data_IF_830040959788
#
_entry.id   IF_830040959788
#
_cell.length_a   1.000
_cell.length_b   1.000
_cell.length_c   1.000
_cell.angle_alpha   90.00
_cell.angle_beta   90.00
_cell.angle_gamma   90.00
#
_symmetry.space_group_name_H-M   'P 1'
#
loop_
_entity.id
_entity.type
_entity.pdbx_description
1 polymer ?
#
# COMPACT_ATOMS: atom_id res chain seq x y z
N UNK A 1 -3.81 2.85 38.82
CA UNK A 1 -3.99 1.33 38.00
C UNK A 1 -5.15 1.76 37.04
N UNK A 2 -4.86 1.72 35.11
CA UNK A 2 -3.76 1.05 34.47
C UNK A 2 -4.91 0.73 33.14
N UNK A 3 -4.82 1.88 32.15
CA UNK A 3 -4.74 1.44 30.78
C UNK A 3 -3.64 1.40 29.65
N UNK A 4 -2.73 1.27 29.95
CA UNK A 4 -1.47 0.76 29.25
C UNK A 4 -2.14 -0.39 28.02
N UNK A 5 -3.14 -0.83 28.10
CA UNK A 5 -3.55 -1.90 26.94
C UNK A 5 -4.39 -1.55 26.13
N UNK A 6 -4.69 0.16 25.81
CA UNK A 6 -5.60 0.43 25.08
C UNK A 6 -4.27 1.23 23.37
N UNK A 7 -3.64 1.31 24.39
CA UNK A 7 -2.30 2.43 23.28
C UNK A 7 -1.60 0.88 22.54
N UNK A 8 -1.44 -0.15 23.08
CA UNK A 8 -0.63 -1.26 22.17
C UNK A 8 -1.80 -2.05 21.15
N UNK A 9 -2.79 -1.90 21.14
CA UNK A 9 -3.58 -2.71 19.94
C UNK A 9 -4.15 -2.09 19.03
N UNK A 10 -3.44 -0.93 18.86
CA UNK A 10 -3.46 0.22 17.25
C UNK A 10 -2.41 -0.40 16.77
N UNK A 11 -0.98 -1.45 17.13
CA UNK A 11 0.04 -1.80 16.56
C UNK A 11 -0.06 -3.45 15.96
N UNK A 12 -1.05 -3.61 15.65
CA UNK A 12 -1.27 -4.96 15.09
C UNK A 12 -2.84 -5.06 14.11
N UNK A 13 -3.45 -4.89 13.92
CA UNK A 13 -4.57 -4.59 13.28
C UNK A 13 -3.92 -4.77 11.52
N UNK A 14 -3.32 -5.74 11.54
CA UNK A 14 -3.46 -6.22 10.18
C UNK A 14 -5.06 -5.79 9.41
N UNK A 15 -6.04 -5.96 9.71
CA UNK A 15 -6.92 -5.85 9.12
C UNK A 15 -7.28 -4.53 8.51
N UNK A 16 -6.31 -3.21 8.42
CA UNK A 16 -6.39 -1.50 8.07
C UNK A 16 -5.10 -1.94 6.86
N UNK A 17 -4.43 -3.03 6.29
CA UNK A 17 -4.09 -3.27 5.08
C UNK A 17 -4.67 -4.47 4.88
N UNK A 18 -5.00 -4.09 3.37
CA UNK A 18 -5.10 -5.40 2.36
C UNK A 18 -4.22 -5.35 1.38
N UNK A 19 -4.29 -6.29 0.48
CA UNK A 19 -3.59 -6.85 -0.59
C UNK A 19 -4.74 -6.70 -2.16
N UNK A 20 -3.78 -5.84 -2.68
CA UNK A 20 -4.51 -5.31 -3.83
C UNK A 20 -3.64 -5.87 -5.19
N UNK A 21 -3.96 -6.64 -5.91
CA UNK A 21 -3.51 -7.27 -7.35
C UNK A 21 -3.19 -5.81 -8.34
N UNK A 22 -2.26 -5.73 -9.21
CA UNK A 22 -1.98 -4.88 -9.87
C UNK A 22 -3.18 -4.34 -11.06
N UNK A 23 -3.93 -5.49 -10.71
CA UNK A 23 -5.35 -5.21 -11.71
C UNK A 23 -6.42 -4.31 -10.73
N UNK A 24 -6.85 -5.15 -9.57
CA UNK A 24 -7.63 -4.92 -8.78
C UNK A 24 -7.20 -2.90 -8.11
N UNK A 25 -6.07 -2.84 -8.11
CA UNK A 25 -5.26 -1.44 -7.89
C UNK A 25 -5.32 -0.54 -8.90
N UNK A 26 -5.71 -0.99 -10.64
CA UNK A 26 -6.09 -0.21 -11.34
C UNK A 26 -7.35 0.34 -11.39
N UNK A 27 -8.52 -0.92 -11.02
CA UNK A 27 -9.99 -0.95 -11.11
C UNK A 27 -10.15 0.17 -9.71
N UNK A 28 -9.81 -0.16 -8.90
CA UNK A 28 -10.32 0.84 -7.56
C UNK A 28 -9.53 2.58 -7.60
N UNK A 29 -8.84 2.51 -8.72
CA UNK A 29 -8.23 4.03 -8.91
C UNK A 29 -9.41 4.14 -10.12
N UNK A 30 -9.37 3.30 -11.22
CA UNK A 30 -10.49 3.90 -12.18
C UNK A 30 -12.12 4.30 -11.43
N UNK A 31 -12.61 3.52 -10.31
CA UNK A 31 -13.55 3.65 -9.58
C UNK A 31 -13.33 5.13 -9.00
N UNK A 32 -12.37 5.42 -8.72
CA UNK A 32 -12.15 6.59 -7.59
C UNK A 32 -11.66 6.50 -6.37
N UNK A 33 -11.26 5.07 -6.19
CA UNK A 33 -11.02 5.24 -4.67
C UNK A 33 -8.92 5.20 -4.71
N UNK A 34 -8.89 5.76 -3.65
CA UNK A 34 -7.04 6.53 -3.76
C UNK A 34 -7.25 5.25 -2.91
N UNK A 35 -5.67 4.41 -3.81
CA UNK A 35 -4.85 3.52 -2.79
C UNK A 35 -4.07 3.99 -2.91
N UNK A 36 -3.80 3.26 -1.40
CA UNK A 36 -2.16 4.54 -0.92
C UNK A 36 -1.79 2.94 -0.28
N UNK A 37 -0.16 2.87 -0.69
CA UNK A 37 0.67 2.14 -0.49
C UNK A 37 0.76 1.95 0.82
N UNK A 38 0.61 0.89 1.75
CA UNK A 38 1.09 0.29 3.38
C UNK A 38 2.78 -0.13 3.41
N UNK A 39 3.08 -0.44 2.34
CA UNK A 39 4.54 -0.64 2.56
C UNK A 39 5.41 0.19 1.51
N UNK A 40 7.01 -0.51 1.53
CA UNK A 40 8.10 -0.10 0.05
C UNK A 40 8.22 -0.56 -0.87
N UNK A 41 7.56 -0.34 -1.91
CA UNK A 41 7.99 -0.81 -3.18
C UNK A 41 9.36 -0.41 -3.87
N UNK A 42 10.24 -1.95 -3.80
CA UNK A 42 11.48 -1.33 -4.35
C UNK A 42 11.65 -1.83 -5.42
N UNK A 43 11.92 -1.69 -6.75
CA UNK A 43 12.35 -2.64 -8.02
C UNK A 43 13.78 -2.77 -7.93
N UNK A 44 14.50 -4.15 -8.33
CA UNK A 44 16.11 -4.48 -8.26
C UNK A 44 15.86 -4.42 -9.83
N UNK A 45 17.33 -4.43 -10.15
CA UNK A 45 18.17 -3.16 -9.71
C UNK A 45 17.07 -2.15 -10.71
N UNK A 46 17.58 -0.95 -11.01
CA UNK A 46 18.26 -0.22 -9.38
C UNK A 46 18.28 -0.52 -7.96
N UNK A 47 17.21 -1.21 -7.23
CA UNK A 47 16.93 -0.68 -5.96
C UNK A 47 16.65 0.63 -5.49
N UNK A 48 16.16 1.76 -6.00
CA UNK A 48 15.36 2.88 -5.54
C UNK A 48 13.91 2.67 -4.76
N UNK A 49 13.22 3.16 -4.12
CA UNK A 49 11.87 2.88 -3.49
C UNK A 49 11.30 3.47 -4.79
N UNK A 50 10.03 3.21 -5.34
CA UNK A 50 9.16 3.65 -5.94
C UNK A 50 8.29 3.92 -5.20
N UNK A 51 7.49 3.22 -4.56
CA UNK A 51 6.51 3.69 -3.36
C UNK A 51 7.12 3.53 -1.93
N UNK A 52 6.78 4.41 -1.18
CA UNK A 52 6.66 4.92 -0.16
C UNK A 52 5.48 4.73 0.75
N UNK A 53 5.27 3.70 2.08
CA UNK A 53 3.90 3.89 3.10
C UNK A 53 3.12 5.33 2.89
N UNK A 54 2.45 5.46 2.71
CA UNK A 54 1.16 6.28 2.62
C UNK A 54 1.25 7.49 1.29
N UNK A 55 2.13 7.06 0.40
CA UNK A 55 1.87 7.61 -0.77
C UNK A 55 0.73 6.48 -1.55
N UNK A 56 0.51 7.55 -2.25
CA UNK A 56 -0.71 7.45 -3.07
C UNK A 56 -0.34 6.54 -4.47
N UNK A 57 -0.83 5.22 -4.91
CA UNK A 57 -0.46 4.40 -6.00
C UNK A 57 -1.42 5.27 -7.23
N UNK A 58 -0.55 5.50 -8.59
CA UNK A 58 -1.42 6.19 -9.39
C UNK A 58 -1.08 5.25 -10.79
N UNK A 59 -1.86 5.37 -11.97
CA UNK A 59 -2.02 4.77 -12.67
C UNK A 59 -1.05 4.63 -13.34
N UNK A 60 0.11 5.77 -13.44
CA UNK A 60 1.27 6.12 -13.84
C UNK A 60 2.99 5.49 -13.14
N UNK A 61 2.59 5.18 -11.62
CA UNK A 61 3.20 4.48 -10.90
C UNK A 61 3.00 2.61 -11.46
N UNK A 62 1.67 2.55 -11.67
CA UNK A 62 1.28 1.39 -12.42
C UNK A 62 2.45 1.08 -13.69
N UNK A 63 1.95 2.17 -14.71
CA UNK A 63 2.74 1.68 -15.60
C UNK A 63 3.94 1.81 -15.58
N UNK A 64 4.98 2.63 -14.89
CA UNK A 64 6.40 2.42 -14.27
C UNK A 64 6.67 1.33 -13.92
N UNK A 65 6.17 0.34 -12.89
CA UNK A 65 6.52 -0.83 -12.62
C UNK A 65 6.03 -1.98 -13.52
N UNK A 66 4.88 -1.48 -14.32
CA UNK A 66 5.02 -2.79 -15.66
C UNK A 66 6.08 -2.52 -16.18
N UNK A 67 6.58 -1.45 -16.70
CA UNK A 67 7.66 -1.20 -17.62
C UNK A 67 8.57 -1.35 -17.18
N UNK A 68 9.10 -1.91 -15.88
CA UNK A 68 10.48 -2.09 -15.00
C UNK A 68 10.18 -3.50 -15.55
N UNK A 69 10.81 -4.01 -16.16
CA UNK A 69 11.38 -5.59 -16.56
C UNK A 69 11.97 -6.46 -15.45
N UNK A 70 11.59 -5.55 -14.08
CA UNK A 70 12.81 -6.25 -13.02
C UNK A 70 11.81 -7.18 -12.48
N UNK A 71 13.31 -8.36 -12.45
CA UNK A 71 12.78 -10.36 -11.90
C UNK A 71 12.58 -10.09 -10.36
N UNK A 72 12.94 -8.86 -9.22
CA UNK A 72 12.63 -9.11 -8.22
C UNK A 72 12.09 -7.65 -7.42
N UNK A 73 10.93 -7.58 -6.88
CA UNK A 73 10.53 -6.12 -6.38
C UNK A 73 10.34 -6.41 -4.97
N UNK A 74 10.84 -5.54 -3.78
CA UNK A 74 10.89 -5.32 -2.77
C UNK A 74 9.12 -4.94 -2.67
N UNK A 75 8.54 -5.81 -1.11
CA UNK A 75 7.31 -4.90 -0.65
C UNK A 75 6.27 -5.24 -2.06
N UNK A 76 6.18 -5.83 -2.96
CA UNK A 76 5.25 -6.20 -3.54
C UNK A 76 5.31 -8.15 -4.47
N UNK A 77 4.40 -8.59 -4.14
CA UNK A 77 3.83 -9.97 -4.06
C UNK A 77 3.28 -10.40 -5.60
N UNK A 78 4.01 -11.01 -6.64
CA UNK A 78 3.30 -11.00 -7.81
C UNK A 78 2.05 -12.03 -7.44
N UNK A 79 2.15 -13.30 -6.41
CA UNK A 79 0.87 -13.87 -6.38
C UNK A 79 -0.32 -13.25 -5.62
N UNK A 80 0.01 -11.98 -4.39
CA UNK A 80 -0.87 -11.29 -3.79
C UNK A 80 -0.87 -9.79 -3.97
N UNK A 81 -0.08 -8.86 -4.70
CA UNK A 81 -0.15 -8.19 -5.01
C UNK A 81 0.44 -6.85 -4.15
N UNK A 82 0.30 -5.53 -4.13
CA UNK A 82 0.25 -4.37 -3.06
C UNK A 82 0.01 -4.94 -1.97
N UNK A 83 0.53 -4.47 -1.18
CA UNK A 83 0.17 -4.09 0.45
C UNK A 83 -0.30 -2.50 0.27
N UNK A 84 -1.86 -2.30 0.61
CA UNK A 84 -2.41 -1.01 0.58
C UNK A 84 -3.22 -0.99 1.69
N UNK A 85 -3.23 0.31 2.00
CA UNK A 85 -4.30 0.76 3.35
C UNK A 85 -5.81 0.59 2.69
N UNK A 86 -6.59 -0.27 3.37
CA UNK A 86 -7.85 -0.07 3.35
C UNK A 86 -8.55 1.46 3.27
N UNK A 87 -10.15 1.61 2.64
CA UNK A 87 -10.83 2.72 2.76
C UNK A 87 -10.78 3.35 4.06
N UNK A 88 -11.18 2.02 4.89
CA UNK A 88 -11.47 2.31 6.35
C UNK A 88 -10.45 3.24 7.06
N UNK A 89 -9.50 2.72 7.27
CA UNK A 89 -7.64 3.32 7.36
C UNK A 89 -7.48 4.18 7.07
N UNK A 90 -7.44 4.63 5.70
CA UNK A 90 -7.74 6.08 5.29
C UNK A 90 -8.30 6.79 5.48
N UNK A 91 -9.37 6.55 6.08
CA UNK A 91 -10.46 7.85 6.44
C UNK A 91 -10.38 8.19 7.96
N UNK A 92 -9.50 6.83 8.54
CA UNK A 92 -9.36 6.97 9.82
C UNK A 92 -7.92 8.24 10.24
N UNK A 93 -7.74 8.23 9.13
CA UNK A 93 -5.96 8.51 8.98
C UNK A 93 -6.33 10.44 8.61
N UNK A 94 -7.17 10.59 7.70
CA UNK A 94 -8.10 11.76 6.77
C UNK A 94 -8.64 12.57 8.48
N UNK A 95 -9.45 11.83 9.38
CA UNK A 95 -10.18 12.32 10.60
C UNK A 95 -8.78 13.39 11.47
N UNK A 96 -7.82 12.72 11.52
CA UNK A 96 -6.29 13.26 12.42
C UNK A 96 -6.11 14.65 12.03
N UNK A 97 -5.81 15.05 10.74
CA UNK A 97 -5.52 16.57 10.00
C UNK A 97 -6.97 17.42 10.60
#
# INVERSE_FOLDING_TARGET
MGDLRTAFFLAYDDSQCEYLTAQETTEAIAGGRDVVSATFVTPYPPGFPVLVPGQVISRDVLAYMQALDTREIHGYRPDTGYRVFTEAALAEQMTDR
#
